data_IF_584351979822
#
_entry.id   IF_584351979822
#
_cell.length_a   1.000
_cell.length_b   1.000
_cell.length_c   1.000
_cell.angle_alpha   90.00
_cell.angle_beta   90.00
_cell.angle_gamma   90.00
#
_symmetry.space_group_name_H-M   'P 1'
#
loop_
_entity.id
_entity.type
_entity.pdbx_description
1 polymer ?
#
# COMPACT_ATOMS: atom_id res chain seq x y z
N UNK A 1 63.78 31.79 44.88
CA UNK A 1 63.92 31.34 43.26
C UNK A 1 62.65 30.42 43.73
N UNK A 2 61.37 31.12 43.18
CA UNK A 2 59.64 30.68 43.35
C UNK A 2 59.40 30.19 42.09
N UNK A 3 59.09 28.93 41.80
CA UNK A 3 57.95 27.86 40.31
C UNK A 3 56.80 28.21 40.69
N UNK A 4 55.76 28.88 40.08
CA UNK A 4 54.71 28.95 39.79
C UNK A 4 54.39 28.02 38.42
N UNK A 5 53.84 26.65 39.27
CA UNK A 5 52.90 25.63 38.35
C UNK A 5 52.34 26.01 38.07
N UNK A 6 51.59 26.47 36.85
CA UNK A 6 50.39 26.91 35.86
C UNK A 6 49.25 25.36 35.39
N UNK A 7 48.43 25.11 36.87
CA UNK A 7 47.39 23.95 35.95
C UNK A 7 46.72 24.43 34.77
N UNK A 8 47.23 24.10 33.70
CA UNK A 8 45.93 24.18 32.30
C UNK A 8 44.77 23.48 32.47
N UNK A 9 43.68 23.93 33.19
CA UNK A 9 42.51 23.01 33.24
C UNK A 9 41.54 23.07 31.85
N UNK A 10 42.25 21.44 31.17
CA UNK A 10 41.15 21.22 29.57
C UNK A 10 40.15 20.73 29.89
N UNK A 11 39.30 22.00 29.77
CA UNK A 11 37.80 21.58 29.59
C UNK A 11 36.58 20.86 28.08
N UNK A 12 37.30 19.67 28.05
CA UNK A 12 36.92 18.75 27.18
C UNK A 12 35.27 18.88 27.24
N UNK A 13 34.74 19.97 25.86
CA UNK A 13 33.01 20.34 25.98
C UNK A 13 32.81 18.61 24.82
N UNK A 14 31.96 17.73 25.68
CA UNK A 14 31.46 16.80 25.16
C UNK A 14 29.98 16.98 24.23
N UNK A 15 30.70 17.61 22.87
CA UNK A 15 29.44 17.68 22.03
C UNK A 15 28.79 16.23 21.52
N UNK A 16 27.51 16.20 22.76
CA UNK A 16 26.93 14.94 22.58
C UNK A 16 26.09 15.49 21.20
N UNK A 17 26.28 14.63 20.35
CA UNK A 17 25.93 14.86 18.80
C UNK A 17 24.21 14.05 19.19
N UNK A 18 23.02 14.21 19.07
CA UNK A 18 22.22 13.08 18.98
C UNK A 18 22.17 12.73 17.45
N UNK A 19 22.63 11.90 17.21
CA UNK A 19 22.70 10.72 15.93
C UNK A 19 21.34 10.52 15.79
N UNK A 20 20.50 10.93 15.13
CA UNK A 20 19.17 10.87 14.32
C UNK A 20 19.28 10.19 13.95
N UNK A 21 18.97 8.16 14.10
CA UNK A 21 19.30 7.21 13.55
C UNK A 21 18.21 7.57 12.64
N UNK A 22 18.84 7.51 11.29
CA UNK A 22 17.74 7.39 9.72
C UNK A 22 16.79 5.81 9.99
N UNK A 23 15.93 5.79 10.43
CA UNK A 23 15.19 4.53 10.59
C UNK A 23 14.50 5.00 9.36
N UNK A 24 15.16 4.04 8.50
CA UNK A 24 14.48 3.94 6.90
C UNK A 24 13.48 3.11 7.19
N UNK A 25 12.56 2.83 5.73
CA UNK A 25 11.41 2.40 5.44
C UNK A 25 11.71 0.90 5.75
N UNK A 26 10.93 0.89 7.36
CA UNK A 26 10.63 -0.66 7.64
C UNK A 26 9.62 -1.63 6.55
N UNK A 27 9.24 -0.95 5.99
CA UNK A 27 7.86 -1.40 4.69
C UNK A 27 8.69 -2.33 3.61
N UNK A 28 8.54 -3.34 3.05
CA UNK A 28 9.01 -4.33 1.71
C UNK A 28 7.95 -4.50 0.78
N UNK A 29 8.05 -4.53 -0.48
CA UNK A 29 7.13 -5.61 -1.11
C UNK A 29 7.48 -6.92 -0.78
N UNK A 30 6.75 -7.86 -0.78
CA UNK A 30 6.77 -9.15 -0.59
C UNK A 30 6.60 -9.60 -2.14
N UNK A 31 7.59 -10.14 -2.96
CA UNK A 31 7.66 -10.79 -4.12
C UNK A 31 6.83 -12.29 -4.30
N UNK A 32 5.89 -11.70 -3.94
CA UNK A 32 3.88 -13.15 -4.32
C UNK A 32 3.86 -12.87 -5.82
N UNK A 33 3.97 -13.65 -6.29
CA UNK A 33 3.24 -13.93 -8.11
C UNK A 33 2.09 -15.00 -7.38
N UNK A 34 0.84 -14.72 -7.51
CA UNK A 34 -0.70 -15.00 -7.25
C UNK A 34 -0.88 -16.42 -8.45
N UNK A 35 -1.47 -17.74 -7.78
CA UNK A 35 -1.26 -19.31 -8.54
C UNK A 35 -1.92 -18.44 -9.84
N UNK A 36 -1.68 -19.30 -10.99
CA UNK A 36 -2.45 -19.29 -12.38
C UNK A 36 -3.92 -19.49 -11.75
N UNK A 37 -3.99 -20.46 -11.21
CA UNK A 37 -6.16 -20.62 -10.76
C UNK A 37 -6.82 -19.38 -10.59
N UNK A 38 -5.89 -18.42 -9.75
CA UNK A 38 -6.56 -17.10 -9.10
C UNK A 38 -6.32 -16.01 -10.37
N UNK A 39 -4.99 -16.08 -11.20
CA UNK A 39 -5.28 -15.45 -12.46
C UNK A 39 -6.36 -15.42 -13.61
N UNK A 40 -6.75 -16.68 -13.55
CA UNK A 40 -7.69 -17.45 -14.75
C UNK A 40 -8.69 -16.93 -13.85
N UNK A 41 -9.35 -17.22 -12.66
CA UNK A 41 -10.64 -16.40 -12.12
C UNK A 41 -11.39 -15.03 -12.32
N UNK A 42 -9.87 -14.10 -12.24
CA UNK A 42 -10.02 -12.86 -12.81
C UNK A 42 -9.98 -12.82 -14.21
N UNK A 43 -9.50 -13.28 -15.64
CA UNK A 43 -9.65 -13.22 -16.56
C UNK A 43 -11.22 -13.68 -16.59
N UNK A 44 -11.76 -15.19 -16.19
CA UNK A 44 -13.23 -15.32 -16.63
C UNK A 44 -14.08 -14.21 -15.70
N UNK A 45 -13.80 -13.03 -15.25
CA UNK A 45 -14.47 -11.90 -14.23
C UNK A 45 -14.70 -11.03 -15.95
N UNK A 46 -13.35 -10.79 -15.78
CA UNK A 46 -12.87 -9.30 -16.89
C UNK A 46 -14.03 -9.97 -18.15
N UNK A 47 -13.59 -10.83 -18.60
CA UNK A 47 -14.60 -11.36 -19.82
C UNK A 47 -15.83 -11.47 -19.44
N UNK A 48 -16.53 -12.12 -18.47
CA UNK A 48 -18.15 -12.16 -18.51
C UNK A 48 -18.30 -10.48 -18.32
N UNK A 49 -17.70 -9.90 -17.65
CA UNK A 49 -17.85 -8.12 -18.01
C UNK A 49 -17.68 -7.55 -18.75
N UNK A 50 -16.69 -7.74 -19.86
CA UNK A 50 -16.77 -7.05 -21.06
C UNK A 50 -15.77 -5.79 -20.35
N UNK A 51 -14.36 -6.18 -19.50
CA UNK A 51 -13.58 -5.64 -19.09
C UNK A 51 -12.39 -5.54 -19.43
N UNK A 52 -11.22 -4.78 -19.81
CA UNK A 52 -10.18 -4.96 -20.21
C UNK A 52 -9.29 -4.30 -19.05
N UNK A 53 -8.09 -4.83 -19.15
CA UNK A 53 -7.23 -4.42 -17.65
C UNK A 53 -5.74 -5.28 -18.33
N UNK A 54 -5.11 -4.86 -17.94
CA UNK A 54 -3.63 -4.76 -17.91
C UNK A 54 -2.92 -5.36 -17.01
N UNK A 55 -1.96 -7.04 -17.10
CA UNK A 55 -1.69 -7.45 -16.21
C UNK A 55 -0.37 -7.37 -15.67
N UNK A 56 -0.43 -7.25 -14.29
CA UNK A 56 0.83 -7.07 -13.49
C UNK A 56 2.10 -8.34 -13.40
N UNK A 57 3.02 -8.20 -12.82
CA UNK A 57 3.09 -9.05 -12.88
C UNK A 57 3.58 -9.76 -11.77
N UNK A 58 2.74 -10.07 -11.04
CA UNK A 58 2.35 -10.69 -9.35
C UNK A 58 0.94 -11.24 -9.81
N UNK A 59 0.72 -11.12 -11.34
CA UNK A 59 -0.56 -11.75 -12.19
C UNK A 59 -2.13 -10.96 -10.97
N UNK A 60 -1.72 -10.00 -10.01
CA UNK A 60 -3.17 -9.29 -10.75
C UNK A 60 -3.56 -8.07 -11.79
N UNK A 61 -4.45 -7.70 -11.95
CA UNK A 61 -4.88 -6.97 -12.92
C UNK A 61 -5.39 -5.31 -12.56
N UNK A 62 -4.87 -4.31 -13.18
CA UNK A 62 -5.15 -3.40 -13.14
C UNK A 62 -5.58 -2.13 -14.49
N UNK A 63 -6.23 -0.98 -14.44
CA UNK A 63 -6.92 -0.30 -15.05
C UNK A 63 -6.41 0.99 -14.68
N UNK A 64 -5.12 2.01 -15.59
CA UNK A 64 -5.32 3.42 -15.14
C UNK A 64 -6.33 4.40 -15.44
N UNK A 65 -7.07 4.50 -14.99
CA UNK A 65 -8.36 5.64 -15.24
C UNK A 65 -7.67 7.34 -15.36
N UNK A 66 -6.86 7.25 -14.72
CA UNK A 66 -6.40 8.79 -14.67
C UNK A 66 -4.70 8.61 -14.05
N UNK A 67 -4.04 8.97 -14.43
CA UNK A 67 -2.56 8.91 -14.08
C UNK A 67 -2.34 9.47 -12.84
N UNK A 68 -2.57 11.17 -12.93
CA UNK A 68 -2.41 11.71 -11.95
C UNK A 68 -0.77 12.45 -12.77
N UNK A 69 -0.87 13.67 -11.88
CA UNK A 69 0.49 14.55 -12.21
C UNK A 69 1.50 14.97 -11.28
N UNK A 70 1.09 14.37 -9.74
CA UNK A 70 1.62 14.89 -8.84
C UNK A 70 2.61 13.72 -8.49
N UNK A 71 3.23 13.49 -7.06
CA UNK A 71 4.30 12.61 -6.41
C UNK A 71 3.74 11.27 -6.53
N UNK A 72 4.46 10.11 -6.71
CA UNK A 72 4.34 8.99 -7.04
C UNK A 72 4.67 8.55 -5.18
N UNK A 73 3.77 7.97 -4.40
CA UNK A 73 3.58 7.46 -3.38
C UNK A 73 4.62 5.93 -3.03
N UNK A 74 5.97 6.36 -2.17
CA UNK A 74 6.24 5.29 -1.67
C UNK A 74 5.76 4.42 -0.80
N UNK A 75 6.66 3.14 -0.23
CA UNK A 75 5.66 2.44 1.06
C UNK A 75 5.83 2.86 1.92
N UNK A 76 6.84 4.24 2.44
CA UNK A 76 6.59 4.69 3.34
C UNK A 76 5.63 6.19 3.77
N UNK A 77 5.47 6.89 2.36
CA UNK A 77 4.28 7.28 2.48
C UNK A 77 3.07 6.92 2.80
N UNK A 78 2.90 8.06 3.87
CA UNK A 78 1.41 8.85 4.27
C UNK A 78 0.59 9.10 2.53
N UNK A 79 -0.85 8.22 2.51
CA UNK A 79 -1.68 8.97 1.27
C UNK A 79 -2.66 9.31 1.95
N UNK A 80 -3.43 9.89 0.85
CA UNK A 80 -4.92 10.48 1.40
C UNK A 80 -5.52 9.57 0.07
N UNK A 81 -6.85 8.73 0.22
CA UNK A 81 -7.67 8.40 -0.73
C UNK A 81 -9.00 8.42 -0.94
N UNK A 82 -9.61 8.24 -2.06
CA UNK A 82 -10.67 7.43 -1.75
C UNK A 82 -10.80 6.62 -2.40
N UNK A 83 -11.72 5.60 -1.53
CA UNK A 83 -11.47 4.00 -2.29
C UNK A 83 -13.17 3.48 -2.06
N UNK A 84 -13.56 2.57 -3.18
CA UNK A 84 -14.62 1.96 -2.90
C UNK A 84 -14.06 0.18 -3.09
N UNK A 85 -14.38 -0.82 -2.49
CA UNK A 85 -14.08 -2.08 -2.27
C UNK A 85 -15.12 -2.90 -2.21
N UNK A 86 -15.25 -4.19 -3.89
CA UNK A 86 -16.18 -4.45 -4.08
C UNK A 86 -15.95 -6.03 -4.44
N UNK A 87 -16.68 -7.14 -3.94
CA UNK A 87 -16.50 -8.38 -4.67
C UNK A 87 -17.00 -8.87 -5.90
N UNK A 88 -16.45 -9.84 -6.64
CA UNK A 88 -16.98 -9.80 -7.85
C UNK A 88 -18.37 -9.98 -8.35
N UNK A 89 -19.48 -10.48 -7.31
CA UNK A 89 -20.77 -10.59 -7.18
C UNK A 89 -21.47 -8.73 -7.17
N UNK A 90 -20.70 -7.67 -6.82
CA UNK A 90 -20.69 -6.43 -7.05
C UNK A 90 -21.06 -6.28 -5.47
N UNK A 91 -20.80 -6.42 -4.48
CA UNK A 91 -21.93 -6.39 -3.13
C UNK A 91 -20.05 -5.28 -2.60
N UNK A 92 -20.67 -4.41 -2.49
CA UNK A 92 -19.38 -3.57 -1.50
C UNK A 92 -19.44 -3.97 -0.02
N UNK A 93 -18.01 -4.21 0.32
CA UNK A 93 -17.12 -4.52 1.71
C UNK A 93 -16.93 -3.25 2.06
N UNK A 94 -16.60 -2.86 1.22
CA UNK A 94 -15.58 -1.53 2.46
C UNK A 94 -15.74 -0.10 1.66
N UNK A 95 -16.00 1.28 1.96
CA UNK A 95 -15.91 2.07 1.11
C UNK A 95 -14.98 3.25 2.25
N UNK A 96 -14.53 4.44 1.48
CA UNK A 96 -14.20 5.57 2.53
C UNK A 96 -13.60 6.86 1.77
N UNK A 97 -13.93 7.67 1.88
CA UNK A 97 -13.52 9.27 1.49
C UNK A 97 -12.66 9.94 2.18
N UNK A 98 -11.57 10.27 1.87
CA UNK A 98 -10.48 10.96 2.58
C UNK A 98 -9.62 10.01 3.48
N UNK A 99 -9.57 8.91 3.45
CA UNK A 99 -8.68 7.73 4.18
C UNK A 99 -7.27 8.19 4.11
N UNK A 100 -7.11 7.98 5.71
CA UNK A 100 -5.16 8.21 5.36
C UNK A 100 -4.77 6.90 5.86
N UNK A 101 -3.66 6.35 4.88
CA UNK A 101 -3.25 5.52 5.33
C UNK A 101 -0.97 5.44 5.29
N UNK A 102 -0.78 4.55 6.36
CA UNK A 102 0.88 4.56 5.15
C UNK A 102 0.51 3.26 3.94
N UNK A 103 1.10 3.53 3.20
CA UNK A 103 0.96 2.60 2.24
C UNK A 103 1.56 0.72 2.26
N UNK A 104 2.75 1.22 2.98
CA UNK A 104 3.30 -0.01 3.36
C UNK A 104 3.15 -1.37 4.27
N UNK A 105 1.61 -0.67 4.77
CA UNK A 105 0.77 -1.50 6.14
C UNK A 105 -0.19 -1.95 5.45
N UNK A 106 -0.34 -1.67 3.92
CA UNK A 106 -2.10 -2.45 3.36
C UNK A 106 -1.47 -3.65 2.97
N UNK A 107 -2.49 -4.36 2.14
CA UNK A 107 -2.84 -5.04 1.62
C UNK A 107 -1.43 -5.30 0.21
N UNK A 108 -0.89 -6.48 -0.08
CA UNK A 108 0.15 -6.32 -0.90
C UNK A 108 -0.39 -5.84 -2.66
N UNK A 109 -1.46 -6.39 -3.07
CA UNK A 109 -2.34 -5.42 -3.93
C UNK A 109 -2.19 -3.82 -4.06
N UNK A 110 -2.40 -3.59 -2.90
CA UNK A 110 -2.05 -2.21 -2.75
C UNK A 110 -1.26 -1.53 -2.68
N UNK A 111 -0.24 -1.92 -2.42
CA UNK A 111 1.28 -2.00 -2.43
C UNK A 111 1.89 -2.07 -3.72
N UNK A 112 1.66 -2.82 -4.51
CA UNK A 112 1.82 -2.97 -6.21
C UNK A 112 0.87 -2.23 -7.07
N UNK A 113 -0.61 -1.95 -6.70
CA UNK A 113 -0.92 -0.91 -7.32
C UNK A 113 -1.23 0.31 -7.20
N UNK A 114 -1.16 0.68 -6.14
CA UNK A 114 -1.13 2.23 -6.01
C UNK A 114 0.20 3.13 -6.76
N UNK A 115 1.62 2.34 -6.28
CA UNK A 115 2.25 3.23 -7.22
C UNK A 115 2.60 3.28 -8.44
N UNK A 116 1.24 2.29 -9.14
CA UNK A 116 1.48 2.77 -10.92
C UNK A 116 0.67 4.19 -11.18
N UNK A 117 -0.23 4.46 -10.38
CA UNK A 117 -0.40 6.10 -10.11
C UNK A 117 0.40 7.13 -9.39
N UNK A 118 -0.13 8.60 -10.28
CA UNK A 118 0.60 10.04 -9.32
C UNK A 118 -0.58 10.64 -8.67
N UNK A 119 -0.32 11.39 -7.58
CA UNK A 119 -1.23 12.66 -6.81
C UNK A 119 -2.13 12.67 -7.71
N UNK A 120 -3.51 12.77 -7.47
CA UNK A 120 -4.59 13.28 -8.79
C UNK A 120 -5.13 12.35 -9.53
N UNK A 121 -4.48 10.74 -9.42
CA UNK A 121 -4.79 9.60 -10.34
C UNK A 121 -5.58 8.68 -9.65
N UNK A 122 -6.13 8.06 -10.55
CA UNK A 122 -7.87 6.68 -10.18
C UNK A 122 -7.35 5.76 -11.08
N UNK A 123 -6.97 4.33 -10.09
CA UNK A 123 -6.70 3.33 -10.45
C UNK A 123 -7.81 2.34 -9.81
N UNK A 124 -8.28 1.40 -10.86
CA UNK A 124 -9.21 -0.09 -10.57
C UNK A 124 -8.16 -0.90 -10.56
N UNK A 125 -8.06 -1.82 -9.68
CA UNK A 125 -7.15 -2.59 -9.35
C UNK A 125 -8.53 -4.41 -8.92
N UNK A 126 -8.13 -5.20 -9.91
CA UNK A 126 -8.67 -6.71 -9.38
C UNK A 126 -7.53 -7.49 -8.65
N UNK A 127 -7.85 -8.00 -7.76
CA UNK A 127 -6.76 -7.95 -6.76
C UNK A 127 -7.02 -9.58 -5.95
N UNK A 128 -6.25 -10.65 -6.62
CA UNK A 128 -6.12 -12.38 -6.21
C UNK A 128 -6.15 -11.90 -5.08
N UNK A 129 -6.88 -13.46 -4.93
CA UNK A 129 -6.91 -13.90 -2.99
C UNK A 129 -5.77 -13.85 -2.42
N UNK A 130 -4.33 -14.26 -3.02
CA UNK A 130 -2.96 -14.11 -2.28
C UNK A 130 -2.33 -12.59 -2.20
N UNK A 131 -2.53 -11.77 -2.55
CA UNK A 131 -2.21 -10.31 -2.66
C UNK A 131 -3.11 -9.61 -1.71
N UNK A 132 -4.74 -10.68 -1.49
CA UNK A 132 -5.73 -9.65 -0.42
C UNK A 132 -5.50 -10.39 0.81
N UNK A 133 -6.95 -11.06 1.17
CA UNK A 133 -7.05 -11.46 2.35
C UNK A 133 -6.52 -13.22 2.42
N UNK A 134 -6.57 -13.32 1.54
CA UNK A 134 -6.15 -15.35 0.96
C UNK A 134 -7.43 -16.04 1.39
N UNK A 135 -6.91 -17.14 2.13
CA UNK A 135 -8.30 -18.42 2.66
C UNK A 135 -8.92 -18.06 3.82
N UNK A 136 -8.62 -16.78 4.18
CA UNK A 136 -9.67 -16.33 5.18
C UNK A 136 -10.58 -15.60 5.35
N UNK A 137 -11.62 -15.52 5.99
CA UNK A 137 -12.67 -15.00 5.86
C UNK A 137 -12.74 -13.44 6.80
N UNK A 138 -12.82 -12.25 6.27
CA UNK A 138 -12.96 -10.99 6.95
C UNK A 138 -14.33 -10.86 7.24
N UNK A 139 -14.41 -10.80 8.80
CA UNK A 139 -15.83 -10.27 9.87
C UNK A 139 -15.47 -9.01 10.11
N UNK A 140 -16.79 -8.45 9.98
CA UNK A 140 -17.54 -7.36 10.91
C UNK A 140 -17.04 -7.55 12.21
N UNK A 141 -17.42 -6.59 12.98
CA UNK A 141 -17.85 -6.30 13.86
C UNK A 141 -19.02 -6.89 15.01
N UNK A 142 -19.95 -7.73 14.10
CA UNK A 142 -20.69 -8.13 14.37
C UNK A 142 -20.63 -9.61 14.44
N UNK A 143 -19.39 -10.25 13.40
CA UNK A 143 -18.83 -11.36 13.02
C UNK A 143 -19.83 -11.94 11.72
N UNK A 144 -20.28 -11.18 10.98
CA UNK A 144 -21.10 -11.14 9.79
C UNK A 144 -19.67 -11.47 8.93
N UNK A 145 -19.96 -11.99 7.68
CA UNK A 145 -18.38 -12.10 6.50
C UNK A 145 -18.93 -11.06 5.80
N UNK A 146 -17.85 -10.15 6.00
CA UNK A 146 -18.03 -9.28 4.91
C UNK A 146 -17.11 -9.45 3.12
N UNK A 147 -16.03 -9.75 3.69
CA UNK A 147 -15.29 -11.33 2.65
C UNK A 147 -15.05 -12.19 2.88
N UNK A 148 -15.93 -13.15 2.36
CA UNK A 148 -15.30 -14.48 2.05
C UNK A 148 -14.05 -14.90 1.82
N UNK A 149 -13.50 -16.35 1.92
CA UNK A 149 -12.15 -16.82 1.95
C UNK A 149 -12.32 -16.54 0.72
N UNK A 150 -10.87 -16.35 0.05
CA UNK A 150 -10.57 -16.66 -1.57
C UNK A 150 -11.44 -15.79 -2.40
N UNK A 151 -11.62 -14.62 -2.08
CA UNK A 151 -11.96 -13.25 -2.45
C UNK A 151 -11.15 -12.55 -3.46
N UNK A 152 -11.62 -12.83 -5.02
CA UNK A 152 -10.97 -11.34 -5.35
C UNK A 152 -11.63 -10.16 -5.88
N UNK A 153 -10.92 -9.60 -4.93
CA UNK A 153 -11.42 -7.90 -4.70
C UNK A 153 -11.40 -6.87 -5.88
N UNK A 154 -11.74 -5.82 -5.76
CA UNK A 154 -12.15 -4.93 -6.93
C UNK A 154 -12.17 -3.59 -5.75
N UNK A 155 -11.36 -2.95 -6.37
CA UNK A 155 -11.20 -1.79 -5.63
C UNK A 155 -10.70 -0.51 -6.72
N UNK A 156 -11.69 0.15 -6.83
CA UNK A 156 -12.13 2.02 -7.35
C UNK A 156 -11.08 2.70 -6.03
N UNK A 157 -10.08 3.20 -6.88
CA UNK A 157 -9.36 3.98 -5.69
C UNK A 157 -8.84 5.31 -6.67
N UNK A 158 -9.12 6.92 -5.82
CA UNK A 158 -8.65 7.97 -6.02
C UNK A 158 -7.59 8.26 -5.42
N UNK A 159 -6.20 8.11 -5.69
CA UNK A 159 -4.98 9.04 -4.76
C UNK A 159 -5.36 10.67 -4.49
N UNK A 160 -5.59 11.41 -3.52
CA UNK A 160 -6.03 12.54 -3.65
C UNK A 160 -4.28 13.30 -3.16
N UNK A 161 -3.66 12.44 -2.08
CA UNK A 161 -2.28 12.99 -1.33
C UNK A 161 -1.72 12.03 -1.44
N UNK A 162 -0.07 12.22 -1.35
CA UNK A 162 1.08 11.94 -0.98
C UNK A 162 1.89 12.86 -0.12
N UNK A 163 1.77 12.12 1.15
CA UNK A 163 2.77 12.90 2.77
C UNK A 163 4.06 12.05 2.48
#
# INVERSE_FOLDING_TARGET
>A
MRFITGCLLFMSVFLSGCLKKDIGCPYKIENIIAPASEEQAILAYLSANSLTATKHGSNMYYEVLQPGTGNVPGLCSGIVINYAGTLTNGNTFDSQTGAIFTLGSLIEGWKLGIPLIKKGGRIRLYIPPTLGYGSENVKDQTGAIIIPANSILIFDITLTDVK
#
